data_IF_082717708371
#
_entry.id   IF_082717708371
#
_cell.length_a   1.000
_cell.length_b   1.000
_cell.length_c   1.000
_cell.angle_alpha   90.00
_cell.angle_beta   90.00
_cell.angle_gamma   90.00
#
_symmetry.space_group_name_H-M   'P 1'
#
loop_
_entity.id
_entity.type
_entity.pdbx_description
1 polymer ?
#
# COMPACT_ATOMS: atom_id res chain seq x y z
N UNK A 1 8.92 13.04 -15.94
CA UNK A 1 7.31 12.13 -16.14
C UNK A 1 6.73 12.87 -15.33
N UNK A 2 5.36 13.98 -15.66
CA UNK A 2 4.56 14.58 -14.82
C UNK A 2 3.49 13.41 -14.42
N UNK A 3 3.66 12.56 -13.24
CA UNK A 3 2.89 11.48 -13.12
C UNK A 3 2.00 12.47 -11.95
N UNK A 4 0.59 12.94 -12.36
CA UNK A 4 -0.29 13.66 -12.00
C UNK A 4 -1.47 12.43 -11.37
N UNK A 5 -1.03 11.80 -10.22
CA UNK A 5 -1.92 11.06 -10.00
C UNK A 5 -2.12 11.88 -8.29
N UNK A 6 -3.13 11.34 -8.16
CA UNK A 6 -3.99 12.26 -7.30
C UNK A 6 -3.82 11.14 -5.65
N UNK A 7 -3.64 11.81 -4.49
CA UNK A 7 -3.55 10.91 -3.28
C UNK A 7 -4.96 10.21 -3.06
N UNK A 8 -4.90 9.07 -2.47
CA UNK A 8 -5.85 8.48 -2.27
C UNK A 8 -6.16 8.86 -0.64
N UNK A 9 -6.89 8.07 0.14
CA UNK A 9 -6.79 8.13 1.62
C UNK A 9 -5.87 7.03 2.16
N UNK A 10 -5.08 6.18 1.29
CA UNK A 10 -3.87 5.68 1.61
C UNK A 10 -2.74 6.71 1.43
N UNK A 11 -2.68 7.58 0.44
CA UNK A 11 -1.41 8.32 0.19
C UNK A 11 -1.72 9.69 1.01
N UNK A 12 -2.84 10.55 1.27
CA UNK A 12 -2.68 11.34 2.33
C UNK A 12 -2.63 10.32 3.62
N UNK A 13 -2.71 9.42 4.51
CA UNK A 13 -2.40 9.00 5.68
C UNK A 13 -0.85 8.84 5.55
N UNK A 14 -0.13 8.38 4.15
CA UNK A 14 1.17 8.21 3.94
C UNK A 14 1.81 9.92 4.28
N UNK A 15 1.28 10.50 3.78
CA UNK A 15 1.97 11.71 2.98
C UNK A 15 1.62 12.38 4.81
N UNK A 16 1.09 12.60 5.65
CA UNK A 16 1.23 13.18 6.73
C UNK A 16 1.43 12.13 7.80
N UNK A 17 2.20 10.95 8.17
CA UNK A 17 2.39 9.66 8.92
C UNK A 17 3.57 9.33 8.41
N UNK A 18 3.67 9.21 7.06
CA UNK A 18 4.59 8.26 6.72
C UNK A 18 6.13 8.34 7.33
N UNK A 19 6.73 9.60 7.36
CA UNK A 19 8.21 9.51 7.65
C UNK A 19 8.32 9.50 9.11
N UNK A 20 7.23 9.20 10.83
CA UNK A 20 6.76 9.07 11.87
C UNK A 20 6.86 7.56 12.04
N UNK A 21 6.03 6.58 10.84
CA UNK A 21 5.93 5.08 10.95
C UNK A 21 7.22 4.86 9.72
N UNK A 22 7.76 5.71 9.06
CA UNK A 22 9.44 5.08 8.40
C UNK A 22 10.48 5.09 10.14
N UNK A 23 10.55 6.23 10.55
CA UNK A 23 11.36 6.53 11.85
C UNK A 23 11.20 5.10 12.49
N UNK A 24 9.93 5.15 13.33
CA UNK A 24 9.48 3.75 14.15
C UNK A 24 10.11 2.44 13.44
N UNK A 25 9.85 1.91 12.27
CA UNK A 25 10.04 0.71 11.80
C UNK A 25 11.72 0.65 11.78
N UNK A 26 12.33 1.93 11.45
CA UNK A 26 13.95 1.83 11.13
C UNK A 26 14.81 1.32 12.89
N UNK A 27 14.19 2.15 13.87
CA UNK A 27 14.85 2.21 14.79
C UNK A 27 14.29 0.92 15.82
N UNK A 28 12.79 0.44 15.67
CA UNK A 28 12.41 -1.17 16.14
C UNK A 28 13.43 -2.12 15.80
N UNK A 29 13.98 -2.23 14.15
CA UNK A 29 14.90 -2.76 13.65
C UNK A 29 16.76 -2.08 13.79
N UNK A 30 17.44 -1.53 14.71
CA UNK A 30 18.19 -0.97 15.44
C UNK A 30 18.90 -0.31 13.47
N UNK A 31 18.17 0.20 12.47
CA UNK A 31 18.60 0.56 11.86
C UNK A 31 18.20 2.39 11.85
N UNK A 32 18.36 2.91 13.03
CA UNK A 32 17.71 4.45 12.67
C UNK A 32 18.79 5.16 11.94
N UNK A 33 17.75 5.93 11.08
CA UNK A 33 18.51 7.03 9.98
C UNK A 33 18.35 8.09 10.04
N UNK A 34 19.30 8.93 9.57
CA UNK A 34 19.50 10.37 9.50
C UNK A 34 18.15 10.92 8.59
N UNK A 35 17.53 11.98 9.06
CA UNK A 35 16.65 13.08 8.04
C UNK A 35 16.81 12.74 6.66
N UNK A 36 17.96 12.70 6.44
CA UNK A 36 18.24 12.90 4.86
C UNK A 36 17.79 11.33 4.25
N UNK A 37 18.48 10.31 4.99
CA UNK A 37 18.09 9.04 4.66
C UNK A 37 16.90 8.88 4.41
N UNK A 38 16.29 8.64 5.66
CA UNK A 38 14.47 9.05 6.31
C UNK A 38 13.82 9.41 5.06
N UNK A 39 14.39 10.94 4.53
CA UNK A 39 13.68 11.53 3.18
C UNK A 39 13.79 10.44 1.90
N UNK A 40 14.80 10.15 1.67
CA UNK A 40 15.21 9.09 0.81
C UNK A 40 14.19 7.62 0.44
N UNK A 41 14.03 7.15 1.91
CA UNK A 41 13.35 6.04 2.10
C UNK A 41 11.85 6.01 2.00
N UNK A 42 11.39 7.74 2.15
CA UNK A 42 9.95 7.89 2.34
C UNK A 42 9.27 8.25 0.77
N UNK A 43 10.45 8.54 -0.19
CA UNK A 43 10.03 9.12 -1.96
C UNK A 43 10.36 7.65 -2.16
N UNK A 44 11.30 6.70 -2.08
CA UNK A 44 11.33 5.57 -2.33
C UNK A 44 10.22 4.66 -2.16
N UNK A 45 9.70 4.47 -0.70
CA UNK A 45 8.55 3.98 -0.78
C UNK A 45 7.04 4.25 -1.22
N UNK A 46 6.96 5.29 -1.29
CA UNK A 46 6.08 6.54 -2.07
C UNK A 46 6.11 5.94 -3.71
N UNK A 47 7.22 5.94 -4.58
CA UNK A 47 7.32 5.60 -6.08
C UNK A 47 6.80 3.94 -5.89
N UNK A 48 7.80 3.02 -5.14
CA UNK A 48 7.46 1.71 -4.99
C UNK A 48 6.38 1.15 -4.60
N UNK A 49 5.29 1.72 -3.57
CA UNK A 49 4.18 0.88 -3.19
C UNK A 49 2.85 2.12 -3.20
N UNK A 50 3.21 3.14 -2.44
CA UNK A 50 2.06 3.79 -2.52
C UNK A 50 1.61 4.18 -3.76
N UNK A 51 1.93 4.93 -4.34
CA UNK A 51 1.82 5.69 -5.44
C UNK A 51 0.77 4.54 -6.28
N UNK A 52 1.04 3.09 -6.48
CA UNK A 52 0.08 1.81 -6.37
C UNK A 52 -0.96 2.02 -6.48
N UNK A 53 -1.52 1.94 -5.09
CA UNK A 53 -2.73 2.11 -4.66
C UNK A 53 -3.17 3.65 -4.58
N UNK A 54 -2.64 4.77 -4.91
CA UNK A 54 -3.50 5.80 -5.25
C UNK A 54 -3.88 5.55 -6.82
N UNK A 55 -2.92 5.10 -7.56
CA UNK A 55 -3.35 4.96 -8.75
C UNK A 55 -4.72 3.95 -9.34
N UNK A 56 -4.69 2.69 -8.42
CA UNK A 56 -5.90 1.93 -8.54
C UNK A 56 -6.62 2.59 -7.91
N UNK A 57 -7.24 3.14 -6.75
CA UNK A 57 -7.98 3.87 -6.08
C UNK A 57 -8.66 4.93 -7.02
N UNK A 58 -7.62 5.96 -7.30
CA UNK A 58 -8.17 6.77 -8.27
C UNK A 58 -8.83 6.35 -9.64
N UNK A 59 -8.17 5.04 -10.21
CA UNK A 59 -9.04 4.04 -11.51
C UNK A 59 -8.49 4.81 -12.55
N UNK A 60 -7.26 5.27 -12.38
CA UNK A 60 -6.09 5.46 -13.31
C UNK A 60 -6.11 4.31 -13.74
N UNK A 61 -5.28 4.15 -15.14
CA UNK A 61 -4.78 2.81 -15.96
C UNK A 61 -3.30 3.10 -15.88
N UNK A 62 -2.63 1.98 -15.68
CA UNK A 62 -1.20 1.58 -15.59
C UNK A 62 -0.54 2.50 -16.83
N UNK A 63 -1.17 2.62 -18.08
CA UNK A 63 -0.86 2.83 -19.27
C UNK A 63 -1.90 4.04 -19.73
N UNK A 64 -1.39 5.02 -20.33
CA UNK A 64 -1.98 6.40 -20.51
C UNK A 64 -2.78 5.89 -22.19
N UNK A 65 -2.39 5.29 -22.96
CA UNK A 65 -3.06 4.80 -24.01
C UNK A 65 -2.69 3.30 -24.40
N UNK A 66 -3.91 2.48 -25.35
CA UNK A 66 -3.65 1.15 -25.65
C UNK A 66 -4.41 0.17 -24.53
N UNK A 67 -4.58 -1.21 -24.61
CA UNK A 67 -4.89 -2.50 -23.55
C UNK A 67 -4.12 -2.92 -23.05
N UNK A 68 -3.80 -3.37 -22.11
CA UNK A 68 -2.88 -4.57 -21.55
C UNK A 68 -3.28 -5.63 -22.50
N UNK A 69 -2.32 -6.36 -22.60
CA UNK A 69 -2.35 -8.12 -23.07
C UNK A 69 -2.81 -8.74 -22.56
N UNK A 70 -2.23 -8.60 -21.26
CA UNK A 70 -2.58 -9.43 -19.98
C UNK A 70 -2.84 -8.27 -18.65
N UNK A 71 -3.70 -9.20 -17.60
CA UNK A 71 -4.32 -8.52 -16.25
C UNK A 71 -3.22 -9.38 -15.39
N UNK A 72 -2.92 -7.89 -14.00
CA UNK A 72 -2.16 -8.43 -13.30
C UNK A 72 -3.24 -8.58 -12.06
N UNK A 73 -3.22 -9.52 -11.21
CA UNK A 73 -4.60 -9.66 -10.07
C UNK A 73 -3.84 -9.84 -9.15
N UNK A 74 -2.93 -10.19 -8.51
CA UNK A 74 -1.63 -10.01 -7.64
C UNK A 74 -1.42 -9.58 -6.65
N UNK A 75 -1.76 -7.92 -7.19
CA UNK A 75 -1.26 -6.95 -6.55
C UNK A 75 -2.03 -6.43 -5.17
N UNK A 76 -1.73 -5.60 -4.00
CA UNK A 76 -2.10 -5.46 -2.90
C UNK A 76 -3.46 -5.55 -2.70
N UNK A 77 -3.72 -4.12 -3.09
CA UNK A 77 -5.40 -4.32 -3.14
C UNK A 77 -6.26 -5.74 -3.89
N UNK A 78 -6.14 -6.31 -4.36
CA UNK A 78 -6.69 -7.47 -4.87
C UNK A 78 -6.40 -8.35 -4.23
N UNK A 79 -5.29 -8.33 -3.40
CA UNK A 79 -5.02 -9.78 -2.16
C UNK A 79 -6.11 -9.30 -0.54
N UNK A 80 -6.25 -8.37 -0.62
CA UNK A 80 -6.79 -7.29 0.53
C UNK A 80 -8.20 -7.69 -0.03
N UNK A 81 -8.51 -7.52 -1.16
CA UNK A 81 -10.37 -7.81 -1.68
C UNK A 81 -10.23 -9.06 -1.55
N UNK A 82 -9.66 -10.31 -1.54
CA UNK A 82 -9.42 -11.74 -0.94
C UNK A 82 -9.94 -12.08 -0.36
N UNK A 83 -9.96 -11.18 1.29
CA UNK A 83 -10.42 -11.26 2.04
C UNK A 83 -11.85 -11.13 2.52
N UNK A 84 -12.08 -9.98 1.63
CA UNK A 84 -13.63 -9.62 1.89
C UNK A 84 -14.89 -11.12 2.06
N UNK A 85 -15.86 -11.19 2.56
CA UNK A 85 -16.28 -12.50 2.71
C UNK A 85 -16.97 -12.56 1.23
N UNK A 86 -17.40 -13.79 0.64
CA UNK A 86 -18.27 -14.10 -0.54
C UNK A 86 -19.47 -13.56 -0.05
N UNK A 87 -20.31 -12.61 -1.10
CA UNK A 87 -21.56 -11.77 -1.44
C UNK A 87 -22.58 -13.16 -0.82
N UNK A 88 -22.29 -14.37 -0.95
CA UNK A 88 -23.49 -15.96 -0.84
C UNK A 88 -22.92 -16.94 0.43
N UNK A 89 -22.18 -16.35 0.96
CA UNK A 89 -21.73 -17.17 2.67
C UNK A 89 -22.54 -17.38 3.06
N UNK A 90 -23.08 -18.81 3.76
CA UNK A 90 -23.96 -18.93 4.71
C UNK A 90 -23.43 -18.71 5.86
N UNK A 91 -21.93 -18.66 6.37
CA UNK A 91 -22.04 -18.06 7.79
C UNK A 91 -20.49 -17.57 7.39
N UNK A 92 -20.59 -16.05 6.80
CA UNK A 92 -19.00 -15.61 6.33
C UNK A 92 -18.89 -15.56 7.99
N UNK A 93 -16.69 -15.53 8.16
CA UNK A 93 -16.11 -15.06 9.29
C UNK A 93 -16.70 -13.54 9.52
N UNK A 94 -16.49 -13.26 10.60
CA UNK A 94 -16.14 -12.13 11.29
C UNK A 94 -15.94 -10.68 10.38
N UNK A 95 -16.61 -9.61 10.22
CA UNK A 95 -15.89 -8.58 9.64
C UNK A 95 -14.44 -7.92 9.95
N UNK A 96 -14.25 -8.25 11.30
CA UNK A 96 -13.32 -7.42 12.01
C UNK A 96 -12.80 -8.25 12.21
N UNK A 97 -12.84 -10.08 12.26
CA UNK A 97 -11.77 -10.63 12.10
C UNK A 97 -10.88 -10.40 10.71
N UNK A 98 -11.83 -10.33 9.54
CA UNK A 98 -11.14 -10.07 8.53
C UNK A 98 -10.06 -8.78 8.18
N UNK A 99 -10.63 -7.68 8.83
CA UNK A 99 -10.08 -6.64 8.82
C UNK A 99 -8.69 -6.44 9.10
N UNK A 100 -8.81 -7.75 10.66
CA UNK A 100 -7.42 -7.57 11.27
C UNK A 100 -6.47 -8.66 10.23
N UNK A 101 -6.64 -9.52 9.36
CA UNK A 101 -6.22 -10.26 8.82
C UNK A 101 -5.47 -9.56 7.73
N UNK A 102 -6.75 -7.96 7.42
CA UNK A 102 -6.20 -7.61 6.09
C UNK A 102 -5.27 -6.32 6.85
N UNK A 103 -5.09 -6.45 7.86
CA UNK A 103 -4.34 -5.15 8.78
C UNK A 103 -3.08 -5.87 8.55
N UNK A 104 -3.02 -7.37 8.77
CA UNK A 104 -1.65 -7.85 9.28
C UNK A 104 -0.84 -8.32 7.29
N UNK A 105 -1.37 -8.57 6.54
CA UNK A 105 -1.51 -8.43 5.03
C UNK A 105 -0.78 -7.65 4.60
N UNK A 106 -1.03 -6.12 5.03
CA UNK A 106 -0.71 -5.45 4.21
C UNK A 106 0.38 -4.55 5.59
N UNK A 107 0.11 -4.60 6.65
CA UNK A 107 1.78 -4.13 7.64
C UNK A 107 2.71 -4.90 7.65
N UNK A 108 2.75 -6.32 6.71
CA UNK A 108 3.78 -7.29 7.02
C UNK A 108 5.03 -6.63 5.51
N UNK A 109 3.67 -6.45 4.55
CA UNK A 109 3.82 -6.12 3.07
C UNK A 109 4.69 -5.13 2.85
N UNK A 110 4.16 -3.71 4.00
CA UNK A 110 4.40 -2.62 4.26
C UNK A 110 6.10 -2.37 4.51
N UNK A 111 6.25 -3.51 5.78
CA UNK A 111 7.74 -3.60 6.94
C UNK A 111 8.75 -4.56 5.78
N UNK A 112 8.32 -4.95 5.11
CA UNK A 112 8.95 -5.72 4.07
C UNK A 112 9.82 -4.88 2.57
N UNK A 113 8.67 -4.15 2.63
CA UNK A 113 9.23 -3.01 1.48
C UNK A 113 10.34 -2.22 2.01
N UNK A 114 9.72 -1.80 3.29
CA UNK A 114 10.96 -0.66 4.35
C UNK A 114 12.01 -1.26 4.41
N UNK A 115 12.50 -2.40 4.81
CA UNK A 115 13.62 -3.44 5.44
C UNK A 115 14.34 -3.83 4.57
#
# INVERSE_FOLDING_TARGET
KNKHIKLSSAGLVYAHFGLEVLSSILTDEARAATSECLRCVYLFIYEGFVEELDAIDNGIPMYSEGKPRYKISTHLSARVHRLNPEWNAENPESTDELFYKAMDLVGSEFKERVL
#
